data_IF_709669185756
#
_entry.id   IF_709669185756
#
_cell.length_a   1.000
_cell.length_b   1.000
_cell.length_c   1.000
_cell.angle_alpha   90.00
_cell.angle_beta   90.00
_cell.angle_gamma   90.00
#
_symmetry.space_group_name_H-M   'P 1'
#
loop_
_entity.id
_entity.type
_entity.pdbx_description
1 polymer ?
#
# COMPACT_ATOMS: atom_id res chain seq x y z
N UNK A 1 -9.36 -11.29 1.78
CA UNK A 1 -8.29 -10.27 1.36
C UNK A 1 -7.09 -10.03 1.41
N UNK A 2 -6.03 -9.86 0.63
CA UNK A 2 -4.54 -10.47 0.53
C UNK A 2 -3.87 -9.12 0.50
N UNK A 3 -2.51 -9.24 1.57
CA UNK A 3 -2.01 -7.99 1.14
C UNK A 3 -0.71 -8.21 0.69
N UNK A 4 -0.23 -8.46 -0.52
CA UNK A 4 1.10 -8.38 -0.70
C UNK A 4 2.25 -7.53 -1.14
N UNK A 5 3.28 -7.09 -0.86
CA UNK A 5 4.20 -5.88 -0.37
C UNK A 5 5.24 -6.39 -1.57
N UNK A 6 5.92 -6.02 -2.44
CA UNK A 6 6.89 -6.52 -2.96
C UNK A 6 8.59 -5.19 -3.29
N UNK A 7 9.75 -5.53 -3.20
CA UNK A 7 10.58 -4.33 -3.83
C UNK A 7 11.19 -4.71 -4.67
N UNK A 8 11.74 -3.39 -5.39
CA UNK A 8 12.50 -3.91 -6.94
C UNK A 8 13.33 -2.87 -6.61
N UNK A 9 14.76 -3.49 -6.73
CA UNK A 9 15.88 -2.04 -6.83
C UNK A 9 16.49 -1.33 -8.08
N UNK A 10 16.98 -0.24 -7.83
CA UNK A 10 17.77 0.44 -8.93
C UNK A 10 18.73 0.83 -8.35
N UNK A 11 19.94 -0.25 -9.59
CA UNK A 11 21.00 0.00 -8.98
C UNK A 11 22.23 1.08 -9.47
N UNK A 12 21.13 2.01 -10.01
CA UNK A 12 21.49 3.47 -10.93
C UNK A 12 21.56 4.70 -9.32
N UNK A 13 19.95 4.60 -9.10
CA UNK A 13 19.70 5.66 -7.79
C UNK A 13 20.05 5.46 -6.31
N UNK A 14 19.91 4.05 -6.64
CA UNK A 14 19.90 3.44 -5.01
C UNK A 14 18.29 3.81 -4.51
N UNK A 15 17.64 3.51 -5.36
CA UNK A 15 15.96 3.85 -4.65
C UNK A 15 15.84 2.05 -4.69
N UNK A 16 14.45 2.25 -3.83
CA UNK A 16 13.74 0.84 -3.93
C UNK A 16 12.45 1.45 -4.19
N UNK A 17 11.94 0.25 -5.24
CA UNK A 17 10.85 1.21 -5.30
C UNK A 17 9.84 -0.46 -4.68
N UNK A 18 8.77 -0.06 -4.08
CA UNK A 18 7.80 -0.85 -3.64
C UNK A 18 6.83 -1.05 -4.27
N UNK A 19 5.85 -1.84 -3.84
CA UNK A 19 4.79 -2.09 -4.72
C UNK A 19 3.72 -2.86 -3.84
N UNK A 20 2.76 -2.15 -4.08
CA UNK A 20 1.64 -2.64 -2.62
C UNK A 20 0.56 -2.88 -3.22
N UNK A 21 0.27 -4.20 -3.28
CA UNK A 21 -1.24 -4.98 -3.68
C UNK A 21 -2.08 -5.55 -2.58
N UNK A 22 -3.08 -4.79 -2.52
CA UNK A 22 -4.64 -5.52 -1.58
C UNK A 22 -5.33 -6.12 -3.12
N UNK A 23 -5.82 -7.05 -2.90
CA UNK A 23 -6.72 -7.90 -3.52
C UNK A 23 -7.57 -8.72 -3.10
N UNK A 24 -8.80 -8.66 -2.96
CA UNK A 24 -9.44 -9.82 -2.84
C UNK A 24 -9.60 -10.77 -3.04
N UNK A 25 -10.16 -11.65 -2.59
CA UNK A 25 -9.48 -13.18 -3.05
C UNK A 25 -11.28 -13.90 -2.98
N UNK A 26 -11.70 -13.97 -4.44
CA UNK A 26 -12.86 -14.47 -4.42
C UNK A 26 -13.96 -13.44 -4.37
N UNK A 27 -13.31 -12.09 -3.91
CA UNK A 27 -14.73 -11.17 -3.44
C UNK A 27 -13.82 -9.87 -4.34
N UNK A 28 -15.33 -9.00 -4.29
CA UNK A 28 -14.54 -7.67 -4.85
C UNK A 28 -13.93 -6.78 -3.44
N UNK A 29 -12.95 -5.53 -3.31
CA UNK A 29 -12.79 -5.03 -2.67
C UNK A 29 -14.33 -4.47 -1.89
N UNK A 30 -13.96 -4.01 -0.51
CA UNK A 30 -15.04 -3.05 0.07
C UNK A 30 -15.38 -1.74 0.08
N UNK A 31 -16.66 -1.58 -0.25
CA UNK A 31 -16.62 0.01 -1.13
C UNK A 31 -16.13 0.94 0.24
N UNK A 32 -15.80 1.73 -0.02
CA UNK A 32 -15.54 2.89 0.61
C UNK A 32 -14.09 2.72 1.81
N UNK A 33 -13.52 1.24 1.48
CA UNK A 33 -12.11 0.67 2.10
C UNK A 33 -11.21 1.90 1.17
N UNK A 34 -10.53 2.12 3.08
CA UNK A 34 -9.03 3.47 2.30
C UNK A 34 -7.93 2.52 2.52
N UNK A 35 -6.44 3.40 2.00
CA UNK A 35 -5.80 2.55 2.14
C UNK A 35 -4.86 3.69 1.97
N UNK A 36 -4.51 3.49 2.95
CA UNK A 36 -3.40 4.91 3.49
C UNK A 36 -1.61 4.08 3.29
N UNK A 37 -0.74 4.95 3.09
CA UNK A 37 0.43 4.73 3.10
C UNK A 37 1.51 5.85 3.03
N UNK A 38 3.03 6.34 3.37
CA UNK A 38 3.44 7.49 3.94
C UNK A 38 4.35 7.78 1.81
N UNK A 39 4.14 8.89 2.85
CA UNK A 39 4.52 9.84 0.75
C UNK A 39 4.99 11.11 1.18
N UNK A 40 6.77 10.91 1.36
CA UNK A 40 7.52 11.92 1.86
C UNK A 40 7.12 12.71 2.95
N UNK A 41 6.43 14.12 3.01
CA UNK A 41 6.19 14.89 3.97
C UNK A 41 4.75 14.76 4.50
N UNK A 42 3.87 13.45 3.73
CA UNK A 42 2.75 13.45 3.66
C UNK A 42 2.07 11.64 3.96
N UNK A 43 1.03 12.00 3.82
CA UNK A 43 0.31 11.02 3.37
C UNK A 43 -0.83 10.68 2.28
N UNK A 44 -0.74 9.63 1.70
CA UNK A 44 -1.18 9.56 0.48
C UNK A 44 -2.46 8.25 0.61
N UNK A 45 -3.67 8.24 0.28
CA UNK A 45 -4.65 7.78 0.75
C UNK A 45 -5.40 7.25 -0.33
N UNK A 46 -6.02 5.75 -0.88
CA UNK A 46 -6.62 5.52 -1.92
C UNK A 46 -7.67 5.32 -1.31
N UNK A 47 -9.01 5.35 -1.84
CA UNK A 47 -10.12 4.90 -1.61
C UNK A 47 -11.11 4.04 -2.95
N UNK A 48 -11.57 2.94 -2.19
CA UNK A 48 -12.72 2.26 -3.14
C UNK A 48 -13.75 2.96 -3.24
N UNK A 49 -13.85 3.20 -4.30
CA UNK A 49 -15.05 3.91 -5.24
C UNK A 49 -15.81 3.20 -5.87
N UNK A 50 -15.68 2.06 -6.62
CA UNK A 50 -15.95 1.07 -7.73
C UNK A 50 -15.87 0.03 -7.47
N UNK A 51 -16.54 -1.26 -7.66
CA UNK A 51 -16.50 -2.51 -7.57
C UNK A 51 -15.09 -3.17 -8.02
N UNK A 52 -14.49 -3.11 -7.74
CA UNK A 52 -12.87 -3.79 -8.19
C UNK A 52 -12.39 -4.58 -7.16
N UNK A 53 -11.43 -5.22 -7.64
CA UNK A 53 -10.86 -6.74 -6.74
C UNK A 53 -9.02 -6.23 -6.73
N UNK A 54 -8.47 -5.35 -6.72
CA UNK A 54 -7.16 -4.80 -6.93
C UNK A 54 -7.06 -3.38 -6.53
N UNK A 55 -6.26 -2.72 -5.32
CA UNK A 55 -5.62 -1.42 -5.50
C UNK A 55 -3.98 -1.94 -5.60
N UNK A 56 -3.12 -1.36 -6.40
CA UNK A 56 -1.80 -1.25 -6.64
C UNK A 56 -1.18 -0.25 -6.42
N UNK A 57 -0.23 0.52 -5.40
CA UNK A 57 0.18 1.38 -4.92
C UNK A 57 1.55 1.32 -5.20
N UNK A 58 2.51 2.48 -5.64
CA UNK A 58 3.76 2.67 -5.63
C UNK A 58 4.52 3.54 -5.14
N UNK A 59 5.50 3.18 -4.49
CA UNK A 59 6.09 3.86 -3.42
C UNK A 59 7.63 4.07 -3.95
N UNK A 60 8.64 4.89 -3.96
CA UNK A 60 9.89 5.52 -3.90
C UNK A 60 10.45 5.61 -2.62
N UNK A 61 11.47 4.56 -2.12
CA UNK A 61 11.99 4.86 -0.58
C UNK A 61 13.41 4.57 -1.24
N UNK A 62 14.19 5.33 0.21
CA UNK A 62 15.41 4.86 0.23
C UNK A 62 15.92 3.72 0.84
N UNK A 63 17.44 2.90 0.80
CA UNK A 63 17.63 1.64 1.60
C UNK A 63 16.84 2.21 2.84
N UNK A 64 16.61 0.96 3.54
CA UNK A 64 16.26 0.82 5.63
C UNK A 64 15.47 1.97 5.78
N UNK A 65 14.69 2.52 4.97
CA UNK A 65 13.41 2.90 4.93
C UNK A 65 12.54 2.12 5.74
N UNK A 66 11.62 2.69 6.92
CA UNK A 66 10.64 2.16 7.41
C UNK A 66 9.38 3.09 6.91
N UNK A 67 8.55 2.32 6.53
CA UNK A 67 7.04 2.44 6.08
C UNK A 67 6.06 1.74 6.84
N UNK A 68 5.02 2.36 6.33
CA UNK A 68 3.38 1.15 7.25
C UNK A 68 2.41 1.60 5.93
N UNK A 69 1.47 0.65 5.99
CA UNK A 69 0.26 0.48 4.75
C UNK A 69 -0.72 -0.02 5.92
N UNK A 70 -1.94 1.34 5.48
CA UNK A 70 -2.86 1.27 6.75
C UNK A 70 -4.36 1.05 5.81
N UNK A 71 -4.91 -0.46 6.20
CA UNK A 71 -6.30 -0.27 5.66
C UNK A 71 -7.62 -0.22 6.95
N UNK A 72 -8.27 0.68 6.20
CA UNK A 72 -9.41 1.44 6.85
C UNK A 72 -10.63 0.86 6.56
N UNK A 73 -11.37 0.47 7.10
CA UNK A 73 -12.69 -0.26 7.03
C UNK A 73 -13.91 0.63 8.08
N UNK A 74 -14.59 1.72 7.79
CA UNK A 74 -15.32 2.23 8.79
C UNK A 74 -14.63 2.57 9.68
N UNK A 75 -14.56 1.95 10.88
CA UNK A 75 -14.16 2.79 12.21
C UNK A 75 -13.23 1.67 12.26
N UNK A 76 -12.65 0.81 11.97
CA UNK A 76 -12.19 -0.34 11.93
C UNK A 76 -10.66 -0.33 11.07
N UNK A 77 -9.48 -0.38 11.55
CA UNK A 77 -8.04 0.02 11.09
C UNK A 77 -7.37 -1.08 11.34
N UNK A 78 -6.22 -1.25 10.10
CA UNK A 78 -5.23 -2.26 10.63
C UNK A 78 -4.13 -1.32 9.79
N UNK A 79 -2.94 -1.39 10.97
CA UNK A 79 -1.46 -1.15 9.99
C UNK A 79 -0.74 -1.64 10.49
N UNK A 80 0.40 -2.03 9.32
CA UNK A 80 1.63 -2.86 9.14
C UNK A 80 2.60 -2.14 8.46
N UNK A 81 3.73 -2.51 9.80
CA UNK A 81 5.05 -1.66 9.34
C UNK A 81 6.35 -2.45 8.84
N UNK A 82 6.65 -2.26 8.06
CA UNK A 82 7.73 -2.55 6.96
C UNK A 82 9.20 -1.56 6.87
N UNK A 83 10.19 -2.38 6.62
CA UNK A 83 11.72 -2.12 6.27
C UNK A 83 11.74 -2.01 4.83
N UNK A 84 12.67 -1.70 4.14
CA UNK A 84 12.90 -1.47 2.54
C UNK A 84 14.37 -2.59 2.98
#
# INVERSE_FOLDING_TARGET
>A
MQLSVSQNNDDHDQLIFVTVIIQGENTVLPMGMQVSVPDESDIYTETVNEAGDLIKILLELSPDEEFWVELRIGETFIREYFIT
#
